data_IF_323363407116
#
_entry.id   IF_323363407116
#
_cell.length_a   1.000
_cell.length_b   1.000
_cell.length_c   1.000
_cell.angle_alpha   90.00
_cell.angle_beta   90.00
_cell.angle_gamma   90.00
#
_symmetry.space_group_name_H-M   'P 1'
#
loop_
_entity.id
_entity.type
_entity.pdbx_description
1 polymer ?
#
# COMPACT_ATOMS: atom_id res chain seq x y z
N UNK A 1 -4.94 12.97 4.54
CA UNK A 1 -6.27 12.82 3.60
C UNK A 1 -6.82 11.78 4.04
N UNK A 2 -8.11 11.45 3.68
CA UNK A 2 -8.81 10.46 4.01
C UNK A 2 -8.21 9.57 2.86
N UNK A 3 -7.18 8.05 3.24
CA UNK A 3 -7.74 7.01 2.22
C UNK A 3 -8.40 6.52 1.68
N UNK A 4 -8.55 6.19 0.40
CA UNK A 4 -9.71 5.24 0.21
C UNK A 4 -9.53 3.73 0.22
N UNK A 5 -10.78 2.71 0.05
CA UNK A 5 -11.03 1.69 0.66
C UNK A 5 -9.62 0.78 -0.41
N UNK A 6 -9.56 1.35 -1.38
CA UNK A 6 -8.88 0.95 -2.63
C UNK A 6 -7.59 1.06 -1.70
N UNK A 7 -6.65 2.19 -1.37
CA UNK A 7 -5.51 2.16 -0.93
C UNK A 7 -5.23 1.37 0.02
N UNK A 8 -6.22 1.08 1.17
CA UNK A 8 -5.92 0.49 2.66
C UNK A 8 -6.08 -1.43 1.77
N UNK A 9 -6.44 -1.30 0.85
CA UNK A 9 -6.22 -2.95 0.16
C UNK A 9 -5.04 -3.43 -0.18
N UNK A 10 -4.12 -2.21 -1.21
CA UNK A 10 -3.55 -2.05 -1.93
C UNK A 10 -2.25 -1.76 -0.85
N UNK A 11 -1.96 -1.03 0.18
CA UNK A 11 -0.79 -1.65 1.54
C UNK A 11 -1.44 -2.89 1.72
N UNK A 12 -2.39 -3.62 2.55
CA UNK A 12 -2.32 -5.04 2.52
C UNK A 12 -1.77 -5.74 1.97
N UNK A 13 -1.95 -5.82 0.05
CA UNK A 13 -1.48 -6.92 -0.94
C UNK A 13 -0.20 -6.50 -0.74
N UNK A 14 0.55 -5.35 -0.61
CA UNK A 14 1.90 -4.93 -0.62
C UNK A 14 2.76 -5.33 0.54
N UNK A 15 2.17 -5.45 1.95
CA UNK A 15 2.51 -6.07 2.97
C UNK A 15 2.13 -7.81 2.95
N UNK A 16 1.52 -8.15 2.41
CA UNK A 16 1.46 -9.70 2.09
C UNK A 16 2.55 -10.39 1.12
N UNK A 17 2.62 -8.94 0.09
CA UNK A 17 3.56 -9.17 -1.03
C UNK A 17 3.07 -9.78 -2.11
N UNK A 18 1.55 -9.74 -2.68
CA UNK A 18 1.06 -10.64 -3.69
C UNK A 18 0.86 -9.61 -4.62
N UNK A 19 1.72 -8.53 -4.47
CA UNK A 19 1.18 -7.57 -5.70
C UNK A 19 2.77 -7.45 -6.65
N UNK A 20 2.01 -7.73 -8.47
CA UNK A 20 3.53 -7.90 -8.81
C UNK A 20 4.60 -6.74 -9.08
N UNK A 21 5.40 -6.35 -9.81
CA UNK A 21 6.40 -5.92 -9.80
C UNK A 21 6.28 -4.10 -10.28
N UNK A 22 5.44 -4.34 -11.23
CA UNK A 22 5.60 -3.00 -11.76
C UNK A 22 4.32 -1.97 -10.56
N UNK A 23 3.08 -2.71 -10.16
CA UNK A 23 2.23 -2.57 -9.05
C UNK A 23 3.11 -2.29 -7.36
N UNK A 24 4.18 -2.85 -7.02
CA UNK A 24 4.98 -2.67 -6.13
C UNK A 24 5.80 -1.75 -6.56
N UNK A 25 6.49 -1.24 -7.65
CA UNK A 25 7.47 0.22 -7.64
C UNK A 25 6.20 1.12 -7.29
N UNK A 26 5.01 1.18 -7.68
CA UNK A 26 4.05 2.63 -7.51
C UNK A 26 3.78 2.54 -6.25
N UNK A 27 3.80 1.35 -5.32
CA UNK A 27 3.67 1.40 -3.81
C UNK A 27 4.39 2.16 -3.14
N UNK A 28 6.00 1.39 -3.63
CA UNK A 28 7.18 1.98 -3.06
C UNK A 28 7.51 3.77 -3.53
N UNK A 29 7.14 4.36 -4.59
CA UNK A 29 6.69 5.45 -4.85
C UNK A 29 6.56 6.42 -4.19
N UNK A 30 4.95 5.58 -3.90
CA UNK A 30 3.87 6.43 -3.34
C UNK A 30 4.50 6.40 -1.51
N UNK A 31 5.07 5.49 -1.17
CA UNK A 31 5.74 5.92 0.23
C UNK A 31 7.09 6.21 0.28
N UNK A 32 7.33 7.25 -0.87
CA UNK A 32 8.46 7.61 -0.83
C UNK A 32 8.06 8.99 -0.96
N UNK A 33 6.61 9.57 -1.63
CA UNK A 33 6.26 10.61 -1.12
C UNK A 33 5.44 11.05 -0.12
N UNK A 34 4.43 10.01 -0.21
CA UNK A 34 3.30 10.20 1.34
C UNK A 34 3.87 9.10 2.94
N UNK A 35 4.19 9.80 3.39
CA UNK A 35 4.97 8.82 4.94
C UNK A 35 3.77 8.68 5.41
N UNK A 36 2.37 9.20 5.38
CA UNK A 36 0.91 8.70 5.75
C UNK A 36 0.62 7.20 5.44
N UNK A 37 1.08 7.31 4.41
CA UNK A 37 0.48 5.83 3.30
C UNK A 37 1.43 4.95 3.78
N UNK A 38 2.61 5.39 3.68
CA UNK A 38 4.02 4.45 4.58
C UNK A 38 3.57 3.68 6.22
N UNK A 39 3.22 4.26 6.63
CA UNK A 39 2.42 3.94 8.12
C UNK A 39 1.31 3.21 7.73
N UNK A 40 0.62 3.56 6.72
CA UNK A 40 -0.23 2.49 6.57
C UNK A 40 -0.06 0.99 6.48
N UNK A 41 0.98 1.07 5.45
CA UNK A 41 1.90 -0.26 5.04
C UNK A 41 2.54 -1.08 6.23
N UNK A 42 3.10 -0.48 6.64
CA UNK A 42 3.88 -0.75 8.55
C UNK A 42 3.45 -1.19 9.53
N UNK A 43 1.48 -0.62 9.29
CA UNK A 43 0.79 -1.20 10.20
C UNK A 43 0.36 -2.91 9.73
N UNK A 44 0.17 -2.98 8.40
CA UNK A 44 -0.26 -4.19 8.27
C UNK A 44 0.81 -4.88 8.28
N UNK A 45 1.90 -4.86 7.45
CA UNK A 45 3.02 -5.93 7.79
C UNK A 45 3.13 -6.07 9.41
N UNK A 46 3.07 -5.28 10.47
CA UNK A 46 3.33 -5.59 11.96
C UNK A 46 1.93 -6.46 12.22
N UNK A 47 0.85 -6.13 11.53
CA UNK A 47 -0.32 -6.66 12.06
C UNK A 47 -0.09 -8.31 11.36
N UNK A 48 0.57 -8.47 10.08
CA UNK A 48 0.70 -9.84 9.38
C UNK A 48 1.77 -10.41 10.35
N UNK A 49 2.73 -9.38 10.42
CA UNK A 49 3.93 -10.13 11.07
C UNK A 49 3.93 -11.05 12.39
N UNK A 50 3.00 -11.25 12.95
CA UNK A 50 2.24 -12.09 14.41
C UNK A 50 1.71 -13.75 13.62
N UNK A 51 1.70 -13.57 12.57
CA UNK A 51 1.26 -14.58 11.97
C UNK A 51 2.40 -15.73 11.58
N UNK A 52 4.00 -14.85 11.16
CA UNK A 52 4.94 -15.49 11.41
C UNK A 52 5.37 -16.26 12.10
N UNK A 53 5.17 -15.68 13.52
CA UNK A 53 5.62 -16.08 14.78
C UNK A 53 4.63 -17.77 15.07
N UNK A 54 3.54 -17.88 14.33
CA UNK A 54 2.95 -19.21 14.54
C UNK A 54 3.34 -20.14 13.69
N UNK A 55 4.02 -19.94 12.55
CA UNK A 55 5.16 -20.81 12.06
C UNK A 55 6.20 -21.50 12.12
N UNK A 56 6.45 -22.92 12.42
CA UNK A 56 7.30 -23.77 13.34
C UNK A 56 9.02 -23.21 12.01
N UNK A 57 10.20 -23.17 12.85
CA UNK A 57 11.30 -23.37 12.83
C UNK A 57 11.56 -23.88 11.44
N UNK A 58 12.47 -24.11 10.12
CA UNK A 58 13.28 -24.89 9.48
C UNK A 58 14.41 -24.61 9.25
N UNK A 59 15.07 -25.29 9.73
CA UNK A 59 16.67 -25.40 9.20
C UNK A 59 17.08 -25.39 8.37
N UNK A 60 17.81 -24.08 7.15
CA UNK A 60 18.10 -23.88 6.14
C UNK A 60 19.07 -24.48 5.83
N UNK A 61 19.53 -25.42 4.68
CA UNK A 61 20.85 -26.32 4.90
C UNK A 61 21.72 -25.12 5.13
N UNK A 62 22.98 -25.52 5.38
CA UNK A 62 24.65 -25.24 5.94
C UNK A 62 25.27 -24.47 4.84
N UNK A 63 25.24 -24.56 3.52
CA UNK A 63 25.60 -23.89 2.46
C UNK A 63 24.95 -22.77 2.39
N UNK A 64 23.99 -22.50 2.60
CA UNK A 64 23.13 -21.03 2.45
C UNK A 64 23.73 -19.97 3.20
N UNK A 65 24.31 -20.26 4.17
CA UNK A 65 25.04 -19.30 5.14
C UNK A 65 26.40 -19.09 4.62
N UNK A 66 27.05 -20.07 4.21
CA UNK A 66 28.45 -19.60 3.32
C UNK A 66 27.91 -18.74 1.88
N UNK A 67 27.02 -19.54 1.48
CA UNK A 67 27.01 -18.46 -0.05
C UNK A 67 26.08 -17.00 -0.26
N UNK A 68 25.32 -16.45 1.53
CA UNK A 68 24.64 -15.54 1.86
C UNK A 68 26.07 -14.72 2.27
N UNK A 69 26.91 -14.97 2.92
CA UNK A 69 28.47 -14.51 3.74
C UNK A 69 29.18 -14.21 2.04
N UNK A 70 29.31 -15.19 1.52
CA UNK A 70 29.97 -14.58 -0.33
C UNK A 70 29.33 -13.67 -0.99
N UNK A 71 28.17 -13.40 -1.41
CA UNK A 71 27.31 -12.18 -1.63
C UNK A 71 27.03 -11.20 -1.55
N UNK A 72 27.26 -11.26 -0.07
CA UNK A 72 27.19 -9.90 0.87
C UNK A 72 29.06 -9.26 0.44
N UNK A 73 29.71 -10.25 0.60
CA UNK A 73 31.63 -9.44 0.22
C UNK A 73 31.29 -9.42 -1.46
N UNK A 74 30.25 -9.99 -1.87
CA UNK A 74 30.87 -9.30 -3.56
C UNK A 74 30.11 -8.26 -3.44
N UNK A 75 28.88 -7.87 -3.10
CA UNK A 75 28.40 -6.78 -2.99
C UNK A 75 28.61 -5.65 -2.42
N UNK A 76 29.81 -5.77 -1.42
CA UNK A 76 30.09 -4.94 -0.80
C UNK A 76 31.63 -4.13 -1.41
N UNK A 77 32.00 -5.13 -2.08
CA UNK A 77 33.50 -4.67 -3.07
C UNK A 77 32.86 -4.51 -4.52
N UNK A 78 31.22 -4.58 -4.84
CA UNK A 78 30.59 -3.59 -6.19
C UNK A 78 30.23 -2.24 -5.60
N UNK A 79 30.05 -2.09 -4.25
CA UNK A 79 29.77 -1.02 -4.36
C UNK A 79 30.50 0.47 -3.27
N UNK A 80 31.96 0.02 -3.68
CA UNK A 80 33.23 0.88 -3.38
C UNK A 80 33.56 1.36 -4.82
N UNK A 81 32.91 2.76 -4.36
CA UNK A 81 33.53 3.52 -5.69
C UNK A 81 34.82 3.76 -6.14
N UNK A 82 34.97 3.49 -7.67
CA UNK A 82 36.15 3.58 -8.33
C UNK A 82 37.17 4.39 -7.68
N UNK A 83 37.99 3.61 -6.71
CA UNK A 83 38.74 4.29 -6.62
C UNK A 83 39.91 5.04 -7.53
N UNK A 84 40.35 6.60 -7.17
CA UNK A 84 41.13 7.84 -8.30
C UNK A 84 42.15 6.70 -9.14
N UNK A 85 41.92 6.63 -10.46
CA UNK A 85 43.39 6.08 -10.52
C UNK A 85 44.40 6.60 -10.55
N UNK A 86 45.27 6.10 -9.79
CA UNK A 86 46.80 5.98 -10.06
C UNK A 86 47.60 6.37 -10.99
N UNK A 87 47.42 6.95 -11.60
CA UNK A 87 48.33 6.80 -13.30
C UNK A 87 49.62 5.72 -13.27
N UNK A 88 48.84 5.28 -14.21
CA UNK A 88 50.17 4.45 -15.39
C UNK A 88 50.85 5.12 -15.68
N UNK A 89 52.30 4.84 -15.44
CA UNK A 89 53.91 5.83 -15.88
C UNK A 89 53.62 5.28 -18.00
N UNK A 90 53.47 6.25 -18.96
CA UNK A 90 53.49 6.23 -19.87
C UNK A 90 54.12 5.63 -20.32
N UNK A 91 53.60 4.21 -21.50
CA UNK A 91 54.42 3.44 -22.28
C UNK A 91 55.80 3.85 -23.26
N UNK A 92 57.04 3.23 -22.83
CA UNK A 92 57.88 3.66 -23.96
C UNK A 92 57.85 3.71 -25.25
N UNK A 93 58.61 3.73 -26.12
CA UNK A 93 58.62 3.64 -28.12
C UNK A 93 59.01 2.47 -28.40
N UNK A 94 58.00 1.86 -29.26
CA UNK A 94 58.54 0.65 -29.85
C UNK A 94 59.30 1.03 -31.08
N UNK A 95 60.55 0.37 -31.39
CA UNK A 95 61.01 0.38 -32.80
C UNK A 95 60.52 -0.70 -34.09
N UNK A 96 60.20 -0.23 -34.96
CA UNK A 96 59.68 -0.52 -36.04
C UNK A 96 60.35 -2.02 -37.03
N UNK A 97 58.88 -2.45 -37.35
CA UNK A 97 58.84 -3.10 -38.45
C UNK A 97 59.53 -4.98 -38.26
N UNK A 98 58.74 -5.20 -39.78
CA UNK A 98 57.67 -4.98 -41.29
C UNK A 98 56.75 -6.12 -41.31
N UNK A 99 55.93 -5.51 -42.39
CA UNK A 99 54.79 -6.42 -42.89
C UNK A 99 55.42 -7.60 -43.71
N UNK A 100 54.16 -8.43 -43.76
CA UNK A 100 54.18 -9.71 -44.48
C UNK A 100 52.97 -10.31 -44.22
N UNK A 101 52.12 -10.90 -44.22
CA UNK A 101 51.73 -11.04 -45.69
C UNK A 101 49.84 -11.47 -46.30
N UNK A 102 49.20 -11.09 -47.53
CA UNK A 102 48.00 -11.11 -47.65
C UNK A 102 47.63 -12.29 -47.98
N UNK A 103 46.55 -12.77 -47.60
CA UNK A 103 45.71 -13.70 -48.19
C UNK A 103 44.21 -13.92 -47.51
N UNK A 104 43.26 -13.31 -48.64
CA UNK A 104 42.64 -13.78 -49.65
C UNK A 104 41.41 -15.16 -48.71
N UNK A 105 39.91 -14.77 -48.51
CA UNK A 105 38.69 -15.92 -49.05
C UNK A 105 38.92 -17.41 -48.50
N UNK A 106 38.01 -17.29 -47.84
CA UNK A 106 36.73 -18.35 -48.59
C UNK A 106 35.58 -18.36 -47.67
N UNK A 107 34.32 -17.65 -48.59
CA UNK A 107 33.17 -18.11 -47.64
C UNK A 107 32.44 -19.38 -48.66
N UNK A 108 31.97 -20.07 -47.97
CA UNK A 108 31.12 -21.53 -48.15
C UNK A 108 30.40 -21.89 -46.82
N UNK A 109 28.99 -21.37 -46.48
CA UNK A 109 28.03 -22.54 -46.94
C UNK A 109 28.10 -23.81 -44.88
N UNK A 110 26.89 -23.72 -44.93
CA UNK A 110 25.06 -23.90 -45.17
C UNK A 110 24.93 -25.38 -43.75
N UNK A 111 23.51 -24.48 -43.68
CA UNK A 111 22.65 -25.30 -42.97
C UNK A 111 21.48 -24.64 -42.60
N UNK A 112 20.53 -24.70 -43.75
CA UNK A 112 19.28 -24.37 -43.40
C UNK A 112 18.22 -24.47 -41.94
N UNK A 113 16.92 -23.67 -42.10
CA UNK A 113 16.47 -24.10 -41.51
C UNK A 113 15.11 -24.70 -41.95
N UNK A 114 14.24 -25.46 -40.93
CA UNK A 114 13.21 -26.20 -41.76
C UNK A 114 12.09 -25.24 -41.13
N UNK A 115 11.40 -24.82 -42.17
CA UNK A 115 10.09 -24.46 -41.84
C UNK A 115 8.98 -25.50 -41.55
N UNK A 116 8.03 -24.06 -40.75
CA UNK A 116 6.76 -25.04 -39.90
C UNK A 116 5.54 -24.09 -41.15
N UNK A 117 5.02 -24.46 -41.69
CA UNK A 117 3.93 -24.39 -42.54
C UNK A 117 2.24 -23.69 -41.33
N UNK A 118 1.89 -22.25 -41.96
CA UNK A 118 0.52 -22.78 -41.16
C UNK A 118 -0.24 -22.82 -42.55
N UNK A 119 -1.15 -23.65 -43.08
CA UNK A 119 -2.19 -23.13 -44.00
C UNK A 119 -3.91 -22.51 -43.27
N UNK A 120 -4.10 -21.76 -43.88
CA UNK A 120 -5.46 -21.31 -44.12
C UNK A 120 -5.97 -22.35 -44.38
N UNK A 121 -7.19 -22.84 -43.40
CA UNK A 121 -8.65 -23.20 -43.89
C UNK A 121 -10.07 -23.01 -42.48
N UNK A 122 -10.98 -22.42 -43.47
CA UNK A 122 -12.36 -22.69 -43.30
C UNK A 122 -12.79 -22.98 -41.83
N UNK A 123 -13.97 -21.76 -41.32
CA UNK A 123 -15.42 -22.00 -40.29
C UNK A 123 -16.22 -23.58 -41.11
N UNK A 124 -16.91 -23.78 -40.52
CA UNK A 124 -18.00 -23.77 -40.70
C UNK A 124 -18.97 -23.50 -39.68
N UNK A 125 -20.53 -23.09 -39.59
CA UNK A 125 -21.03 -23.02 -40.56
C UNK A 125 -22.87 -22.57 -39.95
N UNK A 126 -23.48 -21.36 -39.88
CA UNK A 126 -24.97 -21.65 -39.49
C UNK A 126 -25.45 -20.52 -40.44
N UNK A 127 -25.72 -20.80 -41.70
CA UNK A 127 -26.86 -19.48 -42.33
C UNK A 127 -28.26 -20.19 -41.73
N UNK A 128 -29.11 -19.10 -41.72
CA UNK A 128 -29.52 -18.16 -42.88
C UNK A 128 -30.96 -17.51 -41.79
N UNK A 129 -31.80 -16.95 -42.79
CA UNK A 129 -31.75 -15.33 -43.19
C UNK A 129 -32.23 -14.41 -42.29
N UNK A 130 -32.74 -13.47 -42.61
CA UNK A 130 -33.53 -11.98 -43.16
C UNK A 130 -33.87 -11.75 -44.53
N UNK A 131 -34.45 -10.72 -45.47
CA UNK A 131 -36.28 -10.83 -44.95
C UNK A 131 -36.74 -10.57 -46.08
N UNK A 132 -37.85 -10.66 -45.95
CA UNK A 132 -39.05 -10.61 -47.04
C UNK A 132 -40.47 -9.16 -46.55
N UNK A 133 -39.82 -7.93 -47.74
CA UNK A 133 -41.22 -7.19 -48.16
C UNK A 133 -42.98 -7.20 -47.75
N UNK A 134 -42.37 -5.40 -47.98
CA UNK A 134 -43.87 -4.63 -48.20
C UNK A 134 -44.12 -5.09 -48.88
N UNK A 135 -45.86 -4.74 -49.23
CA UNK A 135 -46.45 -3.75 -50.11
C UNK A 135 -47.57 -3.00 -49.20
N UNK A 136 -47.45 -1.73 -49.10
CA UNK A 136 -48.01 -0.80 -49.93
C UNK A 136 -49.47 -0.96 -50.31
N UNK A 137 -50.34 -0.03 -49.79
CA UNK A 137 -51.72 0.43 -50.46
C UNK A 137 -52.68 1.04 -50.24
N UNK A 138 -52.67 2.42 -49.61
CA UNK A 138 -53.68 3.65 -48.83
C UNK A 138 -55.26 2.98 -49.96
N UNK A 139 -56.10 3.27 -49.52
CA UNK A 139 -56.99 4.37 -49.63
C UNK A 139 -57.71 5.04 -48.87
N UNK A 140 -57.29 7.02 -48.71
CA UNK A 140 -58.35 7.70 -49.10
C UNK A 140 -60.19 7.97 -48.33
N UNK A 141 -59.91 8.84 -47.33
CA UNK A 141 -60.90 9.30 -47.24
C UNK A 141 -61.67 10.45 -47.61
N UNK A 142 -62.66 10.99 -48.48
CA UNK A 142 -62.92 12.50 -49.50
C UNK A 142 -63.81 13.06 -48.34
N UNK A 143 -63.55 14.42 -48.01
CA UNK A 143 -64.45 15.18 -47.81
C UNK A 143 -65.11 15.65 -48.51
N UNK A 144 -66.82 14.82 -47.99
CA UNK A 144 -67.94 15.46 -48.91
C UNK A 144 -68.38 16.75 -48.44
N UNK A 145 -68.36 17.49 -49.72
CA UNK A 145 -68.59 19.15 -49.69
C UNK A 145 -70.45 18.84 -49.42
N UNK A 146 -70.99 19.26 -48.93
CA UNK A 146 -72.28 19.90 -49.08
C UNK A 146 -72.45 21.62 -48.61
N UNK A 147 -73.05 22.27 -49.74
CA UNK A 147 -73.24 23.83 -49.51
C UNK A 147 -74.72 24.22 -49.57
N UNK A 148 -74.63 25.43 -49.33
CA UNK A 148 -75.59 26.11 -48.11
C UNK A 148 -76.71 26.57 -48.31
N UNK A 149 -77.10 26.90 -46.77
CA UNK A 149 -78.22 27.65 -47.01
C UNK A 149 -78.54 28.87 -47.08
N UNK A 150 -79.03 29.78 -47.76
CA UNK A 150 -78.97 31.03 -48.26
C UNK A 150 -80.38 31.33 -47.67
N UNK A 151 -80.40 32.37 -46.52
CA UNK A 151 -81.09 33.62 -46.09
C UNK A 151 -81.37 33.67 -44.92
N UNK A 152 -80.90 34.70 -44.49
CA UNK A 152 -81.44 35.48 -43.50
C UNK A 152 -80.65 36.89 -43.68
N UNK A 153 -81.26 37.96 -43.97
CA UNK A 153 -80.99 39.49 -43.90
C UNK A 153 -79.46 40.08 -44.39
N UNK A 154 -79.27 40.32 -45.25
CA UNK A 154 -78.40 41.99 -45.49
C UNK A 154 -78.80 42.85 -44.79
N UNK A 155 -78.03 43.11 -43.53
CA UNK A 155 -77.90 44.63 -42.89
C UNK A 155 -76.56 45.09 -43.07
N UNK A 156 -77.66 46.31 -43.81
CA UNK A 156 -76.49 48.01 -44.01
C UNK A 156 -75.21 47.45 -44.16
N UNK A 157 -74.85 48.27 -45.27
CA UNK A 157 -72.90 48.54 -45.24
C UNK A 157 -73.37 49.98 -44.59
N UNK A 158 -72.05 50.49 -43.19
CA UNK A 158 -71.96 51.08 -42.70
C UNK A 158 -70.20 51.92 -43.17
N UNK A 159 -70.54 53.04 -43.24
CA UNK A 159 -68.46 53.26 -44.07
C UNK A 159 -67.44 53.23 -43.12
N UNK A 160 -66.43 52.57 -43.78
CA UNK A 160 -64.91 52.56 -43.67
C UNK A 160 -64.48 52.65 -42.47
N UNK A 161 -63.49 52.66 -41.75
CA UNK A 161 -62.04 53.16 -40.94
C UNK A 161 -61.40 52.17 -41.21
N UNK A 162 -60.48 52.43 -41.73
CA UNK A 162 -58.76 51.39 -42.62
C UNK A 162 -58.13 51.71 -41.41
N UNK A 163 -58.40 50.75 -39.96
CA UNK A 163 -57.66 51.38 -38.84
C UNK A 163 -56.80 50.50 -38.06
N UNK A 164 -57.10 48.67 -38.49
CA UNK A 164 -56.70 47.69 -37.66
C UNK A 164 -55.93 47.00 -37.81
N UNK A 165 -55.01 46.75 -39.20
CA UNK A 165 -54.24 45.78 -39.71
C UNK A 165 -52.66 46.10 -39.41
N UNK A 166 -52.49 47.47 -38.92
CA UNK A 166 -50.95 47.68 -38.88
C UNK A 166 -51.20 47.61 -37.18
N UNK A 167 -51.65 47.24 -36.22
CA UNK A 167 -51.57 47.05 -35.01
C UNK A 167 -50.97 46.27 -34.69
N UNK A 168 -51.76 44.33 -35.21
CA UNK A 168 -51.44 42.93 -35.02
C UNK A 168 -50.21 42.78 -35.78
N UNK A 169 -49.87 42.94 -36.79
CA UNK A 169 -48.43 42.94 -37.35
C UNK A 169 -47.13 43.32 -36.66
N UNK A 170 -47.28 44.59 -35.66
CA UNK A 170 -46.30 45.22 -34.89
C UNK A 170 -45.94 44.32 -33.58
N UNK A 171 -47.27 43.58 -33.21
CA UNK A 171 -47.17 42.61 -31.72
C UNK A 171 -46.87 41.26 -32.12
N UNK A 172 -47.13 40.85 -33.21
CA UNK A 172 -46.53 39.64 -33.88
C UNK A 172 -44.77 39.46 -33.79
N UNK A 173 -44.43 40.55 -34.51
CA UNK A 173 -43.07 40.57 -34.59
C UNK A 173 -42.00 40.71 -32.95
N UNK A 174 -43.26 41.53 -32.39
CA UNK A 174 -42.09 41.82 -30.83
C UNK A 174 -42.16 40.73 -30.07
N UNK A 175 -43.40 39.75 -29.87
CA UNK A 175 -43.50 38.74 -29.59
C UNK A 175 -42.36 37.34 -29.85
N UNK A 176 -42.11 37.19 -31.67
CA UNK A 176 -41.60 36.85 -31.71
C UNK A 176 -39.74 36.95 -31.44
N UNK A 177 -39.56 37.89 -31.08
CA UNK A 177 -38.43 38.58 -30.58
C UNK A 177 -38.05 38.28 -29.00
N UNK A 178 -39.29 38.76 -28.14
CA UNK A 178 -39.34 37.82 -26.52
C UNK A 178 -38.92 36.20 -26.90
N UNK A 179 -39.93 35.86 -27.94
CA UNK A 179 -39.42 34.59 -27.36
C UNK A 179 -37.56 33.83 -27.84
N UNK A 180 -37.47 34.80 -28.85
CA UNK A 180 -36.61 34.03 -29.33
C UNK A 180 -35.33 34.67 -28.30
N UNK A 181 -35.43 36.32 -27.27
CA UNK A 181 -34.47 36.36 -26.53
C UNK A 181 -34.51 35.25 -25.20
N UNK A 182 -35.38 34.89 -24.56
CA UNK A 182 -35.95 33.91 -23.63
C UNK A 182 -35.36 32.89 -24.43
N UNK A 183 -35.50 32.41 -25.41
CA UNK A 183 -34.38 31.14 -25.58
C UNK A 183 -33.18 30.84 -25.57
N UNK A 184 -32.40 32.07 -25.62
CA UNK A 184 -31.31 32.35 -26.30
C UNK A 184 -30.62 32.11 -24.48
N UNK A 185 -31.32 32.62 -23.77
CA UNK A 185 -31.08 32.79 -22.32
C UNK A 185 -31.32 31.75 -21.38
N UNK A 186 -32.08 30.82 -21.58
CA UNK A 186 -32.03 29.57 -21.89
C UNK A 186 -30.99 28.49 -22.07
N UNK A 187 -30.72 28.85 -23.41
CA UNK A 187 -29.29 27.59 -23.86
C UNK A 187 -28.06 28.37 -23.33
N UNK A 188 -27.91 29.54 -23.08
CA UNK A 188 -26.75 30.10 -22.37
C UNK A 188 -26.53 29.41 -20.67
N UNK A 189 -28.06 29.69 -19.81
CA UNK A 189 -27.95 28.73 -18.93
C UNK A 189 -27.46 27.10 -18.65
N UNK A 190 -28.12 26.82 -19.84
CA UNK A 190 -27.49 25.36 -19.75
C UNK A 190 -26.67 25.31 -20.33
N UNK A 191 -25.87 25.78 -20.95
CA UNK A 191 -23.81 26.01 -21.04
C UNK A 191 -23.23 25.90 -19.77
N UNK A 192 -23.65 26.98 -19.07
CA UNK A 192 -23.00 27.39 -18.15
C UNK A 192 -23.59 26.08 -17.25
N UNK A 193 -24.35 25.72 -16.92
CA UNK A 193 -24.83 24.52 -16.35
C UNK A 193 -24.08 23.30 -16.61
N UNK A 194 -23.60 22.99 -17.67
CA UNK A 194 -22.97 22.21 -18.18
C UNK A 194 -21.53 22.08 -17.77
N UNK A 195 -21.13 23.52 -18.11
CA UNK A 195 -19.62 24.12 -17.90
C UNK A 195 -19.49 23.64 -16.03
N UNK A 196 -20.29 23.93 -15.40
CA UNK A 196 -20.32 23.73 -13.78
C UNK A 196 -20.16 22.38 -13.54
N UNK A 197 -20.64 21.71 -14.17
CA UNK A 197 -20.90 19.67 -14.07
C UNK A 197 -19.09 19.25 -14.55
N UNK A 198 -18.80 19.97 -15.53
CA UNK A 198 -17.81 18.64 -16.59
C UNK A 198 -16.30 19.76 -16.83
N UNK A 199 -16.31 20.96 -16.29
CA UNK A 199 -15.16 21.65 -16.66
C UNK A 199 -14.92 22.52 -15.24
N UNK A 200 -15.49 22.35 -14.32
CA UNK A 200 -15.43 23.51 -13.04
C UNK A 200 -14.85 24.81 -12.93
N UNK A 201 -13.28 24.22 -14.00
CA UNK A 201 -11.78 25.31 -13.37
C UNK A 201 -12.28 26.20 -14.88
N UNK A 202 -12.69 26.35 -15.81
CA UNK A 202 -13.28 27.13 -16.90
C UNK A 202 -14.02 28.51 -16.52
N UNK A 203 -13.96 28.54 -15.22
CA UNK A 203 -14.96 29.53 -15.37
C UNK A 203 -14.15 31.07 -14.71
N UNK A 204 -14.68 32.57 -15.14
CA UNK A 204 -13.64 33.35 -14.85
C UNK A 204 -14.20 33.42 -13.41
N UNK A 205 -12.80 34.11 -12.52
CA UNK A 205 -12.75 34.29 -11.21
C UNK A 205 -14.16 34.30 -10.17
N UNK A 206 -15.08 35.52 -11.02
CA UNK A 206 -16.07 35.90 -10.22
C UNK A 206 -17.25 35.81 -9.96
N UNK A 207 -17.40 33.90 -10.50
CA UNK A 207 -18.22 32.99 -10.17
C UNK A 207 -17.91 32.11 -9.64
N UNK A 208 -16.83 31.71 -8.76
CA UNK A 208 -16.04 30.82 -8.29
C UNK A 208 -16.84 30.88 -6.95
N UNK A 209 -17.61 30.02 -6.30
CA UNK A 209 -18.07 29.79 -4.79
C UNK A 209 -16.86 30.04 -4.24
N UNK A 210 -16.87 31.01 -3.24
CA UNK A 210 -15.98 31.11 -2.23
C UNK A 210 -15.97 29.50 -1.52
N UNK A 211 -14.45 28.89 -1.30
CA UNK A 211 -13.55 27.56 -0.69
C UNK A 211 -14.04 27.95 0.94
N UNK A 212 -15.17 27.00 1.12
CA UNK A 212 -15.68 26.76 2.50
C UNK A 212 -14.22 26.21 3.27
N UNK A 213 -13.68 26.73 4.09
CA UNK A 213 -12.72 26.24 5.31
C UNK A 213 -13.39 25.95 6.31
N UNK A 214 -13.42 24.72 6.12
CA UNK A 214 -14.08 23.92 7.15
C UNK A 214 -12.63 23.63 7.80
N UNK A 215 -12.73 24.45 9.15
CA UNK A 215 -11.87 23.92 9.92
C UNK A 215 -12.23 22.77 10.77
N UNK A 216 -11.61 21.50 9.99
CA UNK A 216 -11.40 20.20 10.68
C UNK A 216 -10.84 20.86 11.40
N UNK A 217 -11.25 20.55 12.69
CA UNK A 217 -10.52 20.72 14.26
C UNK A 217 -10.32 18.76 14.53
N UNK A 218 -8.57 18.80 13.28
CA UNK A 218 -8.12 17.42 13.92
C UNK A 218 -7.44 17.39 15.15
N UNK A 219 -8.17 16.89 15.97
CA UNK A 219 -7.39 16.26 17.10
C UNK A 219 -6.41 15.09 16.48
N UNK A 220 -5.15 16.05 16.71
CA UNK A 220 -3.79 15.27 16.26
C UNK A 220 -4.33 13.84 16.81
N UNK A 221 -3.85 12.84 15.76
CA UNK A 221 -2.96 11.41 16.40
C UNK A 221 -1.78 11.86 17.30
N UNK A 222 -2.45 11.03 18.00
CA UNK A 222 -1.36 10.86 19.76
C UNK A 222 -0.04 10.95 19.07
N UNK A 223 0.56 11.72 19.55
CA UNK A 223 1.89 11.94 18.70
C UNK A 223 2.63 10.11 18.65
N UNK A 224 3.36 9.93 17.84
CA UNK A 224 4.23 8.23 17.34
C UNK A 224 4.82 8.34 19.56
N UNK A 225 4.51 6.97 19.80
CA UNK A 225 4.70 7.16 20.93
C UNK A 225 6.09 6.84 21.25
N UNK A 226 7.32 7.40 21.44
CA UNK A 226 8.54 7.65 21.64
C UNK A 226 8.92 6.45 21.34
N UNK A 227 9.82 6.26 20.61
CA UNK A 227 10.75 4.50 20.03
C UNK A 227 10.65 4.13 21.82
N UNK A 228 10.39 3.40 22.04
CA UNK A 228 9.99 2.51 23.79
C UNK A 228 11.91 1.81 23.51
N UNK A 229 12.52 1.85 24.64
CA UNK A 229 13.86 1.78 25.22
C UNK A 229 13.40 -0.34 24.82
N UNK A 230 14.42 -0.88 24.10
CA UNK A 230 14.10 -2.20 23.73
C UNK A 230 15.36 -2.96 24.77
N UNK A 231 14.83 -3.58 25.26
CA UNK A 231 15.90 -4.66 26.11
C UNK A 231 16.24 -6.01 26.41
N UNK A 232 17.32 -6.76 25.78
CA UNK A 232 17.60 -7.69 25.67
C UNK A 232 18.44 -8.31 26.41
N UNK A 233 18.24 -10.14 27.36
CA UNK A 233 19.31 -10.48 28.07
C UNK A 233 19.36 -11.71 27.59
N UNK A 234 20.96 -12.36 27.50
CA UNK A 234 20.80 -13.56 26.30
C UNK A 234 21.40 -14.29 28.29
N UNK A 235 20.68 -15.50 28.10
CA UNK A 235 20.89 -16.37 29.34
C UNK A 235 21.64 -17.22 28.78
N UNK A 236 22.83 -17.49 29.13
CA UNK A 236 23.50 -18.43 29.03
C UNK A 236 23.83 -19.69 30.25
N UNK A 237 24.06 -20.67 29.91
CA UNK A 237 24.89 -21.88 31.06
C UNK A 237 26.21 -21.68 31.40
N UNK A 238 26.68 -22.51 32.57
CA UNK A 238 27.69 -22.24 32.97
C UNK A 238 28.94 -22.94 31.69
N UNK A 239 28.64 -23.57 30.20
CA UNK A 239 29.48 -23.77 29.34
C UNK A 239 29.26 -22.90 28.60
N UNK A 240 28.90 -21.52 28.82
CA UNK A 240 29.02 -20.04 28.03
C UNK A 240 27.65 -20.26 27.02
N UNK A 241 27.27 -21.37 26.41
CA UNK A 241 26.49 -21.50 25.46
C UNK A 241 24.78 -20.65 26.04
N UNK A 242 24.67 -20.13 24.68
CA UNK A 242 23.36 -19.21 24.83
C UNK A 242 21.77 -20.19 25.03
N UNK A 243 21.17 -20.58 25.93
CA UNK A 243 20.15 -21.05 26.00
C UNK A 243 18.60 -20.92 25.58
N UNK A 244 18.14 -19.44 26.01
CA UNK A 244 17.13 -18.34 26.00
C UNK A 244 17.54 -17.19 25.51
N UNK A 245 17.07 -16.06 24.66
CA UNK A 245 17.48 -15.05 24.65
C UNK A 245 15.80 -14.05 25.24
N UNK A 246 15.79 -13.60 25.93
CA UNK A 246 14.54 -12.93 26.94
C UNK A 246 14.46 -11.06 26.12
N UNK A 247 13.72 -10.98 25.55
CA UNK A 247 13.25 -9.22 25.16
C UNK A 247 12.33 -8.46 25.89
N UNK A 248 12.72 -7.49 26.44
CA UNK A 248 11.78 -6.83 27.20
C UNK A 248 11.29 -5.12 26.31
N UNK A 249 10.20 -5.19 25.90
CA UNK A 249 10.02 -4.44 25.95
C UNK A 249 9.77 -2.79 26.97
N UNK A 250 10.36 -1.62 26.89
CA UNK A 250 10.60 -0.51 28.16
C UNK A 250 9.28 -0.14 28.15
N UNK A 251 8.37 0.66 27.54
CA UNK A 251 6.85 1.03 27.48
C UNK A 251 6.02 0.41 28.09
N UNK A 252 5.77 -1.08 27.72
CA UNK A 252 5.09 -1.74 27.92
C UNK A 252 5.23 -3.33 29.22
N UNK A 253 6.28 -2.98 29.42
CA UNK A 253 7.11 -4.29 30.17
C UNK A 253 6.61 -5.86 29.81
N UNK A 254 6.10 -5.97 28.39
CA UNK A 254 5.73 -7.00 27.91
C UNK A 254 7.45 -7.80 27.65
N UNK A 255 7.52 -8.84 28.11
CA UNK A 255 8.56 -9.82 27.82
C UNK A 255 8.11 -11.25 26.85
N UNK A 256 9.22 -11.30 25.98
CA UNK A 256 9.59 -12.23 25.27
C UNK A 256 10.55 -13.13 25.10
N UNK A 257 9.86 -14.70 25.71
CA UNK A 257 11.30 -15.36 26.01
C UNK A 257 11.74 -16.39 24.84
N UNK A 258 12.62 -16.69 23.93
CA UNK A 258 12.76 -17.48 22.64
C UNK A 258 14.23 -18.31 23.63
N UNK A 259 13.87 -19.85 23.72
CA UNK A 259 14.34 -21.11 23.35
C UNK A 259 15.55 -21.27 22.43
N UNK A 260 16.57 -21.33 22.40
CA UNK A 260 17.61 -21.57 21.33
C UNK A 260 18.54 -23.04 21.35
N UNK A 261 18.96 -23.49 22.28
CA UNK A 261 19.49 -24.74 22.27
C UNK A 261 19.13 -25.25 23.80
N UNK A 262 18.33 -25.04 24.52
CA UNK A 262 17.79 -26.33 25.65
C UNK A 262 16.90 -26.34 25.40
N UNK A 263 16.96 -28.17 25.69
CA UNK A 263 15.76 -29.42 24.97
C UNK A 263 15.13 -29.20 27.09
N UNK A 264 14.11 -29.11 27.37
CA UNK A 264 13.39 -29.57 28.48
C UNK A 264 13.73 -31.03 28.42
N UNK A 265 14.05 -31.84 29.80
CA UNK A 265 14.06 -33.18 30.03
C UNK A 265 12.79 -33.93 30.11
N UNK A 266 12.36 -35.10 29.33
CA UNK A 266 11.06 -35.46 30.21
C UNK A 266 10.19 -35.61 31.87
N UNK A 267 9.29 -34.98 31.55
CA UNK A 267 8.86 -34.44 32.74
C UNK A 267 9.50 -33.32 33.96
N UNK A 268 10.29 -32.19 33.11
CA UNK A 268 10.51 -31.00 33.72
C UNK A 268 9.81 -30.27 32.75
N UNK A 269 10.32 -29.31 33.21
CA UNK A 269 9.73 -27.68 32.80
C UNK A 269 10.94 -26.84 33.29
N UNK A 270 11.17 -25.67 32.07
CA UNK A 270 12.12 -25.28 32.26
C UNK A 270 10.75 -23.40 33.12
N UNK A 271 11.33 -22.85 34.13
CA UNK A 271 10.86 -21.82 34.49
C UNK A 271 11.65 -20.58 34.66
N UNK A 272 10.93 -19.31 34.07
CA UNK A 272 11.50 -18.31 34.51
C UNK A 272 11.87 -17.47 35.84
N UNK A 273 12.72 -16.91 36.12
CA UNK A 273 12.66 -16.22 37.64
C UNK A 273 13.30 -14.66 37.65
N UNK A 274 12.56 -13.80 38.19
CA UNK A 274 13.14 -12.73 38.53
C UNK A 274 13.83 -12.27 39.65
N UNK A 275 15.15 -12.20 39.29
CA UNK A 275 16.29 -11.64 40.40
C UNK A 275 16.60 -10.44 41.16
N UNK A 276 16.38 -9.53 42.04
CA UNK A 276 16.65 -8.46 42.45
C UNK A 276 16.79 -7.87 43.48
N UNK A 277 18.21 -7.01 44.30
CA UNK A 277 18.09 -6.86 45.51
C UNK A 277 17.19 -6.38 46.45
N UNK A 278 16.13 -5.80 45.18
CA UNK A 278 14.94 -5.13 45.28
C UNK A 278 13.93 -6.00 46.18
N UNK A 279 13.82 -7.25 45.50
CA UNK A 279 12.85 -8.23 45.73
C UNK A 279 13.12 -9.22 47.38
N UNK A 280 12.36 -8.90 48.24
CA UNK A 280 12.61 -10.37 49.32
C UNK A 280 13.23 -11.87 48.79
N UNK A 281 12.31 -12.31 47.77
CA UNK A 281 12.96 -13.72 46.98
C UNK A 281 12.48 -13.60 45.41
N UNK A 282 13.25 -14.42 44.80
CA UNK A 282 12.85 -14.49 43.42
C UNK A 282 11.54 -14.59 43.49
N UNK A 283 11.14 -13.96 42.06
CA UNK A 283 9.29 -13.77 41.64
C UNK A 283 9.61 -14.84 40.22
N UNK A 284 8.41 -15.68 39.95
CA UNK A 284 8.09 -16.12 38.98
C UNK A 284 7.66 -15.94 37.82
N UNK A 285 8.28 -15.40 36.52
CA UNK A 285 7.60 -14.80 35.89
C UNK A 285 6.91 -16.06 34.68
N UNK A 286 7.11 -17.26 35.39
CA UNK A 286 6.31 -18.66 34.73
C UNK A 286 7.16 -19.53 33.60
N UNK A 287 6.43 -20.63 33.65
CA UNK A 287 6.50 -21.85 32.84
C UNK A 287 7.50 -21.24 31.08
N UNK A 288 8.14 -21.59 31.05
CA UNK A 288 8.28 -21.63 29.81
C UNK A 288 8.05 -22.95 28.90
N UNK A 289 6.99 -22.53 28.11
CA UNK A 289 6.68 -23.76 27.35
C UNK A 289 7.78 -24.38 26.38
N UNK A 290 6.91 -25.80 25.83
CA UNK A 290 7.54 -26.63 24.80
C UNK A 290 8.15 -25.67 23.77
N UNK A 291 6.51 -24.70 23.56
CA UNK A 291 7.49 -23.98 21.71
C UNK A 291 8.44 -23.18 21.91
N UNK A 292 9.20 -22.87 21.03
CA UNK A 292 10.14 -22.16 21.22
C UNK A 292 10.10 -20.49 21.42
N UNK A 293 8.45 -20.05 22.19
CA UNK A 293 8.52 -19.00 22.46
C UNK A 293 7.66 -18.48 23.45
N UNK A 294 7.88 -18.19 24.25
CA UNK A 294 6.78 -17.74 25.40
C UNK A 294 6.80 -16.13 26.14
N UNK A 295 5.56 -15.64 25.94
CA UNK A 295 5.39 -14.57 25.88
C UNK A 295 4.31 -13.81 27.17
N UNK A 296 4.04 -12.93 28.32
CA UNK A 296 3.73 -12.69 29.15
C UNK A 296 3.69 -11.41 29.35
N UNK A 297 2.68 -10.80 29.96
CA UNK A 297 2.65 -9.32 30.65
C UNK A 297 2.93 -9.08 32.12
N UNK A 298 3.80 -10.30 32.85
CA UNK A 298 3.77 -10.18 34.55
C UNK A 298 4.71 -9.21 34.49
N UNK A 299 5.61 -8.49 33.81
CA UNK A 299 6.86 -7.51 34.44
C UNK A 299 5.91 -6.02 34.28
N UNK A 300 5.17 -5.79 34.03
CA UNK A 300 4.30 -4.46 34.08
C UNK A 300 4.05 -4.24 35.07
N UNK A 301 4.07 -5.06 36.19
CA UNK A 301 3.62 -4.72 37.24
C UNK A 301 4.92 -4.44 38.36
N UNK A 302 6.12 -4.46 37.75
CA UNK A 302 7.35 -4.08 38.52
C UNK A 302 7.68 -2.98 38.23
N UNK A 303 8.56 -1.87 38.57
CA UNK A 303 8.84 -0.95 38.71
C UNK A 303 10.29 -0.61 37.74
N UNK A 304 10.53 -0.01 37.09
CA UNK A 304 11.27 -0.07 35.63
C UNK A 304 12.77 -0.44 36.24
N UNK A 305 12.95 0.16 37.33
CA UNK A 305 14.50 0.31 37.86
C UNK A 305 14.82 -0.90 38.36
N UNK A 306 13.79 -1.68 39.06
CA UNK A 306 13.72 -3.56 39.41
C UNK A 306 14.23 -4.44 38.21
N UNK A 307 13.32 -3.73 37.31
CA UNK A 307 13.58 -5.08 35.98
C UNK A 307 14.42 -4.53 35.23
N UNK A 308 15.09 -3.47 35.31
CA UNK A 308 16.66 -3.01 34.19
C UNK A 308 17.42 -3.88 35.31
N UNK A 309 17.78 -3.45 36.18
CA UNK A 309 18.41 -3.51 37.56
C UNK A 309 18.44 -5.28 37.99
N UNK A 310 17.69 -6.26 37.16
CA UNK A 310 17.53 -7.43 37.62
C UNK A 310 18.21 -8.77 37.17
N UNK A 311 18.63 -9.80 37.47
CA UNK A 311 18.79 -10.96 37.04
C UNK A 311 18.49 -11.74 36.33
N UNK A 312 17.94 -12.09 35.52
CA UNK A 312 17.06 -13.43 35.03
C UNK A 312 17.72 -14.91 35.02
N UNK A 313 16.61 -15.59 35.40
CA UNK A 313 17.66 -17.02 35.48
C UNK A 313 16.34 -18.02 35.50
N UNK A 314 16.81 -19.28 34.49
CA UNK A 314 15.90 -20.14 34.75
C UNK A 314 16.46 -21.49 35.26
N UNK A 315 15.44 -21.77 35.88
CA UNK A 315 15.77 -23.35 36.49
C UNK A 315 14.78 -24.41 35.92
N UNK A 316 15.43 -25.69 36.60
CA UNK A 316 14.83 -26.51 35.40
C UNK A 316 13.85 -27.39 37.09
N UNK A 317 12.13 -26.86 36.75
CA UNK A 317 11.56 -27.27 37.56
C UNK A 317 10.72 -29.05 37.44
N UNK A 318 9.69 -29.22 38.44
CA UNK A 318 9.00 -30.61 37.87
C UNK A 318 7.70 -30.18 36.76
N UNK A 319 6.98 -31.16 35.93
CA UNK A 319 5.90 -30.78 35.20
C UNK A 319 5.00 -29.88 35.59
N UNK A 320 5.35 -28.51 34.84
CA UNK A 320 4.03 -27.55 35.27
C UNK A 320 4.89 -26.25 36.13
N UNK A 321 6.05 -26.44 36.56
CA UNK A 321 7.04 -25.54 37.43
C UNK A 321 7.23 -25.91 38.71
N UNK A 322 7.45 -24.69 39.34
CA UNK A 322 7.41 -24.83 40.86
C UNK A 322 6.27 -24.55 41.54
N UNK A 323 6.04 -25.51 42.50
CA UNK A 323 4.71 -25.52 43.02
C UNK A 323 4.43 -24.58 44.18
N UNK A 324 5.39 -23.78 44.87
CA UNK A 324 4.61 -22.98 45.74
C UNK A 324 5.41 -21.69 45.08
N UNK A 325 5.59 -21.19 44.02
CA UNK A 325 7.02 -20.23 43.90
C UNK A 325 7.93 -19.93 44.39
N UNK A 326 8.80 -21.12 44.40
CA UNK A 326 9.93 -20.85 44.74
C UNK A 326 11.01 -21.46 44.13
N UNK A 327 11.95 -21.01 43.58
CA UNK A 327 13.09 -21.93 42.68
C UNK A 327 13.19 -23.26 43.76
N UNK A 328 12.77 -24.45 42.95
CA UNK A 328 13.20 -26.19 43.56
C UNK A 328 14.31 -26.77 43.15
N UNK A 329 15.21 -26.03 41.94
CA UNK A 329 16.54 -26.38 41.63
C UNK A 329 17.25 -24.70 41.67
N UNK A 330 18.69 -25.24 41.44
CA UNK A 330 19.42 -24.07 40.96
C UNK A 330 19.35 -23.36 40.24
N UNK A 331 19.43 -22.32 39.59
CA UNK A 331 19.60 -21.39 38.36
C UNK A 331 20.42 -22.53 37.57
N UNK A 332 20.06 -22.70 35.85
CA UNK A 332 21.19 -23.52 35.11
C UNK A 332 21.34 -22.55 34.09
N UNK A 333 20.53 -21.76 33.72
CA UNK A 333 21.14 -20.27 32.88
C UNK A 333 20.56 -18.98 33.32
N UNK A 334 21.14 -17.98 33.38
CA UNK A 334 21.22 -16.38 33.80
C UNK A 334 21.95 -15.52 32.95
N UNK A 335 21.40 -14.19 32.93
CA UNK A 335 21.66 -13.11 32.43
C UNK A 335 21.46 -12.04 33.08
N UNK A 336 22.00 -10.95 32.54
CA UNK A 336 21.49 -9.29 32.96
C UNK A 336 21.29 -9.03 31.81
N UNK A 337 20.38 -7.68 31.71
CA UNK A 337 19.49 -7.04 30.59
C UNK A 337 20.20 -5.84 30.19
N UNK A 338 20.16 -5.63 29.39
CA UNK A 338 21.19 -5.03 28.31
C UNK A 338 19.97 -3.91 27.24
N UNK A 339 20.17 -3.08 27.19
CA UNK A 339 19.56 -1.76 26.83
C UNK A 339 19.97 -1.92 25.15
N UNK A 340 18.99 -1.67 23.97
CA UNK A 340 19.85 -2.37 22.60
C UNK A 340 19.06 -1.09 21.72
N UNK A 341 17.90 -0.56 22.53
CA UNK A 341 17.55 0.82 22.13
C UNK A 341 17.12 1.99 22.91
N UNK A 342 17.97 3.19 23.01
CA UNK A 342 17.92 3.82 24.03
C UNK A 342 16.40 4.44 23.66
N UNK A 343 15.56 5.25 24.26
CA UNK A 343 14.18 5.69 24.60
C UNK A 343 14.61 7.44 23.75
N UNK A 344 13.79 7.71 22.34
CA UNK A 344 14.03 9.12 22.33
C UNK A 344 13.69 9.99 23.53
N UNK A 345 14.83 10.59 23.35
CA UNK A 345 14.87 11.77 24.70
C UNK A 345 13.97 12.96 23.63
N UNK A 346 12.86 13.05 24.57
CA UNK A 346 12.19 14.74 24.07
C UNK A 346 13.31 16.06 23.57
N UNK A 347 13.61 16.26 22.46
CA UNK A 347 14.63 17.49 22.25
C UNK A 347 13.41 18.80 23.19
N UNK A 348 14.76 19.44 23.92
CA UNK A 348 13.95 20.54 24.46
C UNK A 348 13.78 22.05 23.68
N UNK A 349 12.15 22.31 23.36
CA UNK A 349 12.04 23.07 22.42
C UNK A 349 13.29 24.32 22.27
N UNK A 350 13.90 24.66 21.36
CA UNK A 350 14.82 25.64 20.80
C UNK A 350 14.17 27.24 21.01
N UNK A 351 14.92 28.16 22.13
CA UNK A 351 14.16 29.31 22.24
C UNK A 351 15.29 30.18 22.02
N UNK A 352 13.52 30.47 20.53
CA UNK A 352 13.80 31.63 19.89
C UNK A 352 13.95 33.01 20.66
#
# INVERSE_FOLDING_TARGET
>A
MAYTEDHIALAAEYALGTLDADERAQVEAMMAEDEAFADIVRSWSYRLGALNQMVGSVEPRPVVWENIKSEIARTALAQEPPAPAEASPPPAPMPDLPAEEVATLESSAENGPPQTSHPAAEQPGSSRPEPDAIPDIAPQFIPQVHAPDINVLRAQLAPVVDGDVIRLEGRAKRWRNIASAVGALAAALLVTLSLQIFLPDALPGVLRPPPRIQTVEVKAPAAPLAASAQYVALLQGQDGGPAFILTIDGATRNFTVRKVGATPEPGKSFELWLISDKLPRPRSLGVIGASDFTARPLLASYDAEVVNGATFAVTVEQAGGSPNGQPTSAPVFSGKLIETVPPTQPQAPAKK
#
